data_IF_793881541215
#
_entry.id   IF_793881541215
#
_cell.length_a   1.000
_cell.length_b   1.000
_cell.length_c   1.000
_cell.angle_alpha   90.00
_cell.angle_beta   90.00
_cell.angle_gamma   90.00
#
_symmetry.space_group_name_H-M   'P 1'
#
loop_
_entity.id
_entity.type
_entity.pdbx_description
1 polymer ?
#
# COMPACT_ATOMS: atom_id res chain seq x y z
N UNK A 1 -35.87 -3.51 -7.83
CA UNK A 1 -34.82 -2.84 -7.43
C UNK A 1 -34.15 -1.57 -7.66
N UNK A 2 -34.46 -0.17 -7.53
CA UNK A 2 -34.06 0.64 -8.02
C UNK A 2 -32.49 0.95 -8.00
N UNK A 3 -32.18 1.99 -9.52
CA UNK A 3 -30.58 2.28 -9.48
C UNK A 3 -29.70 2.45 -8.24
N UNK A 4 -30.34 3.55 -7.50
CA UNK A 4 -30.23 4.16 -6.54
C UNK A 4 -29.82 3.07 -4.88
N UNK A 5 -30.57 1.98 -5.14
CA UNK A 5 -30.27 0.74 -4.02
C UNK A 5 -29.27 -0.30 -4.49
N UNK A 6 -29.11 -0.50 -5.64
CA UNK A 6 -28.18 -1.11 -6.30
C UNK A 6 -26.49 -0.23 -5.67
N UNK A 7 -26.44 0.42 -5.69
CA UNK A 7 -25.19 1.15 -5.86
C UNK A 7 -24.87 1.42 -4.68
N UNK A 8 -25.90 1.68 -3.55
CA UNK A 8 -25.55 2.02 -2.14
C UNK A 8 -25.22 0.29 -1.77
N UNK A 9 -26.09 -0.60 -2.31
CA UNK A 9 -25.71 -1.72 -1.46
C UNK A 9 -24.47 -2.21 -2.24
N UNK A 10 -24.01 -2.42 -3.42
CA UNK A 10 -22.38 -2.24 -4.14
C UNK A 10 -21.34 -1.63 -3.16
N UNK A 11 -21.53 0.07 -2.53
CA UNK A 11 -20.55 0.66 -1.97
C UNK A 11 -20.44 0.22 -0.34
N UNK A 12 -21.64 -0.48 -0.14
CA UNK A 12 -21.98 -0.72 0.99
C UNK A 12 -20.89 -2.46 1.35
N UNK A 13 -21.43 -2.81 0.76
CA UNK A 13 -20.14 -4.62 0.34
C UNK A 13 -19.09 -4.03 -0.04
N UNK A 14 -18.20 -2.56 -0.61
CA UNK A 14 -16.87 -3.00 -0.57
C UNK A 14 -16.04 -2.89 0.92
N UNK A 15 -16.76 -2.54 1.84
CA UNK A 15 -16.15 -3.53 3.09
C UNK A 15 -15.72 -4.86 3.27
N UNK A 16 -16.65 -5.71 2.50
CA UNK A 16 -16.39 -7.31 2.51
C UNK A 16 -15.09 -7.50 1.35
N UNK A 17 -14.78 -6.92 0.44
CA UNK A 17 -13.93 -7.22 -0.46
C UNK A 17 -12.68 -6.74 0.32
N UNK A 18 -12.27 -5.12 1.04
CA UNK A 18 -11.23 -4.54 1.75
C UNK A 18 -10.88 -5.76 3.24
N UNK A 19 -12.01 -6.64 3.32
CA UNK A 19 -11.64 -7.43 4.87
C UNK A 19 -11.18 -8.61 4.50
N UNK A 20 -11.23 -9.29 3.26
CA UNK A 20 -11.17 -10.38 2.90
C UNK A 20 -9.88 -10.45 2.54
N UNK A 21 -8.97 -8.81 1.26
CA UNK A 21 -8.16 -8.84 1.48
C UNK A 21 -6.80 -8.23 2.96
N UNK A 22 -7.68 -7.77 3.88
CA UNK A 22 -6.72 -7.30 4.98
C UNK A 22 -6.68 -8.78 5.46
N UNK A 23 -7.26 -9.95 5.60
CA UNK A 23 -7.43 -11.09 6.12
C UNK A 23 -6.35 -11.71 5.56
N UNK A 24 -5.67 -11.55 4.83
CA UNK A 24 -4.19 -12.12 4.27
C UNK A 24 -2.89 -11.37 5.12
N UNK A 25 -3.31 -10.46 5.48
CA UNK A 25 -2.11 -10.00 5.94
C UNK A 25 -1.97 -11.04 7.42
N UNK A 26 -0.43 -10.60 7.93
CA UNK A 26 -0.51 -11.22 8.74
C UNK A 26 -1.06 -10.44 10.37
N UNK A 27 -0.77 -11.36 11.10
CA UNK A 27 -1.03 -10.56 12.88
C UNK A 27 -0.71 -9.51 13.33
N UNK A 28 0.51 -9.26 13.41
CA UNK A 28 1.21 -7.94 13.36
C UNK A 28 0.43 -6.68 12.69
N UNK A 29 0.21 -6.57 11.67
CA UNK A 29 -0.68 -5.72 10.74
C UNK A 29 -2.05 -5.59 11.94
N UNK A 30 -2.78 -6.49 12.20
CA UNK A 30 -3.88 -6.65 13.31
C UNK A 30 -3.80 -5.59 14.54
N UNK A 31 -2.36 -6.32 15.01
CA UNK A 31 -2.16 -5.81 16.13
C UNK A 31 -1.92 -4.77 16.30
N UNK A 32 -1.28 -3.73 15.44
CA UNK A 32 -1.14 -2.11 15.28
C UNK A 32 -2.19 -1.53 15.34
N UNK A 33 -2.06 -0.66 15.97
CA UNK A 33 -2.74 0.92 16.45
C UNK A 33 -2.65 2.02 14.88
N UNK A 34 -3.65 2.09 14.33
CA UNK A 34 -4.09 2.83 12.79
C UNK A 34 -3.23 4.21 12.91
N UNK A 35 -3.22 4.57 14.39
CA UNK A 35 -2.35 5.70 14.94
C UNK A 35 -1.96 6.17 16.22
N UNK A 36 -0.93 6.51 16.87
CA UNK A 36 -0.52 6.97 18.54
C UNK A 36 -2.58 7.13 19.36
N UNK A 37 -2.38 6.15 19.85
CA UNK A 37 -3.44 6.77 21.04
C UNK A 37 -4.89 6.13 20.47
N UNK A 38 -4.83 5.65 19.29
CA UNK A 38 -6.52 4.97 18.34
C UNK A 38 -6.28 3.50 18.64
N UNK A 39 -7.02 2.94 17.81
CA UNK A 39 -7.84 1.47 18.23
C UNK A 39 -6.96 0.87 16.99
N UNK A 40 -6.22 -0.48 17.77
CA UNK A 40 -5.97 -1.38 16.31
C UNK A 40 -6.32 -1.45 15.36
N UNK A 41 -5.69 -1.88 14.38
CA UNK A 41 -6.74 -2.75 12.92
C UNK A 41 -7.72 -3.46 13.62
N UNK A 42 -7.66 -4.39 14.13
CA UNK A 42 -8.71 -5.59 15.00
C UNK A 42 -9.25 -4.95 15.65
N UNK A 43 -9.52 -4.10 16.57
CA UNK A 43 -9.98 -3.38 17.33
C UNK A 43 -11.40 -2.62 16.55
N UNK A 44 -10.78 -2.20 15.18
CA UNK A 44 -11.36 -1.06 14.14
C UNK A 44 -12.49 -2.26 13.43
N UNK A 45 -11.75 -3.23 12.97
CA UNK A 45 -12.69 -4.88 12.47
C UNK A 45 -13.48 -5.12 13.24
N UNK A 46 -13.43 -5.00 14.80
CA UNK A 46 -14.57 -5.83 15.93
C UNK A 46 -15.76 -4.84 15.68
N UNK A 47 -14.97 -3.54 16.02
CA UNK A 47 -16.10 -2.56 16.49
C UNK A 47 -17.09 -2.58 15.03
N UNK A 48 -16.93 -2.37 13.61
CA UNK A 48 -17.24 -2.53 12.65
C UNK A 48 -18.64 -3.88 12.44
N UNK A 49 -17.44 -4.81 12.91
CA UNK A 49 -18.80 -6.21 12.89
C UNK A 49 -19.15 -6.26 13.93
N UNK A 50 -19.66 -5.44 15.26
CA UNK A 50 -20.45 -5.53 16.08
C UNK A 50 -21.41 -4.89 16.17
N UNK A 51 -21.57 -3.52 15.41
CA UNK A 51 -22.27 -2.39 14.54
C UNK A 51 -23.05 -3.56 13.46
N UNK A 52 -22.73 -4.03 12.95
CA UNK A 52 -23.27 -4.93 11.89
C UNK A 52 -24.46 -5.67 12.59
N UNK A 53 -23.60 -6.56 13.58
CA UNK A 53 -24.48 -7.55 13.92
C UNK A 53 -25.54 -6.75 15.04
N UNK A 54 -25.31 -5.54 15.52
CA UNK A 54 -26.73 -4.73 16.50
C UNK A 54 -27.73 -4.40 15.38
N UNK A 55 -27.17 -3.72 14.07
CA UNK A 55 -28.24 -3.25 13.61
C UNK A 55 -29.28 -4.27 12.48
N UNK A 56 -28.37 -5.46 12.01
CA UNK A 56 -29.12 -6.53 11.59
C UNK A 56 -30.11 -7.32 12.81
N UNK A 57 -29.94 -7.03 13.95
CA UNK A 57 -30.50 -8.04 14.96
C UNK A 57 -32.08 -7.05 14.97
N UNK A 58 -31.72 -5.75 15.70
CA UNK A 58 -32.49 -4.61 15.74
C UNK A 58 -33.45 -4.08 14.89
N UNK A 59 -32.84 -3.68 13.52
CA UNK A 59 -33.39 -3.02 12.54
C UNK A 59 -33.84 -3.82 11.64
N UNK A 60 -32.83 -4.51 11.15
CA UNK A 60 -32.84 -5.19 9.47
C UNK A 60 -33.65 -6.17 9.22
N UNK A 61 -33.72 -7.52 10.00
CA UNK A 61 -34.06 -7.94 10.63
C UNK A 61 -35.77 -8.16 10.81
N UNK A 62 -36.09 -7.13 11.48
CA UNK A 62 -37.44 -6.57 11.87
C UNK A 62 -38.27 -6.10 10.76
N UNK A 63 -37.48 -5.45 9.90
CA UNK A 63 -38.33 -4.96 8.86
C UNK A 63 -38.18 -5.88 8.05
N UNK A 64 -37.42 -6.85 7.70
CA UNK A 64 -38.01 -7.98 6.99
C UNK A 64 -39.24 -9.19 7.38
N UNK A 65 -38.94 -8.96 8.63
CA UNK A 65 -40.66 -9.93 9.38
C UNK A 65 -41.71 -8.96 9.82
N UNK A 66 -41.69 -7.41 9.08
CA UNK A 66 -43.23 -6.58 9.06
C UNK A 66 -43.10 -6.72 11.11
N UNK A 67 -42.18 -6.64 11.58
CA UNK A 67 -42.24 -6.50 13.27
C UNK A 67 -42.00 -4.33 13.64
N UNK A 68 -42.26 -4.45 15.18
CA UNK A 68 -41.52 -3.05 14.89
C UNK A 68 -40.24 -3.20 15.64
N UNK A 69 -39.12 -2.15 15.12
CA UNK A 69 -37.90 -2.13 15.38
C UNK A 69 -37.66 -2.21 17.06
N UNK A 70 -36.37 -3.12 17.45
CA UNK A 70 -35.49 -3.10 18.88
C UNK A 70 -34.80 -2.11 19.22
N UNK A 71 -34.29 -1.09 18.06
CA UNK A 71 -33.18 0.07 18.48
C UNK A 71 -33.42 0.21 19.15
N UNK A 72 -32.43 0.43 20.51
CA UNK A 72 -32.39 1.73 21.71
C UNK A 72 -31.27 2.02 21.94
N UNK A 73 -31.51 3.48 22.69
CA UNK A 73 -30.35 4.20 23.05
C UNK A 73 -29.17 2.95 23.94
N UNK A 74 -27.76 3.13 22.99
CA UNK A 74 -26.39 2.42 24.01
C UNK A 74 -25.88 3.16 24.28
N UNK A 75 -25.00 2.93 25.32
CA UNK A 75 -23.84 3.45 26.06
C UNK A 75 -22.88 2.71 25.01
N UNK A 76 -22.58 4.05 23.95
CA UNK A 76 -21.80 3.42 22.80
C UNK A 76 -20.05 3.67 23.48
N UNK A 77 -19.46 4.61 24.79
CA UNK A 77 -18.39 3.61 25.49
C UNK A 77 -18.35 2.16 25.44
N UNK A 78 -19.10 2.05 26.29
CA UNK A 78 -19.48 0.46 26.75
C UNK A 78 -19.87 -0.32 25.66
N UNK A 79 -20.65 -0.46 24.89
CA UNK A 79 -20.76 -0.94 23.57
C UNK A 79 -19.43 -1.19 22.88
N UNK A 80 -18.34 -0.20 22.78
CA UNK A 80 -17.13 -0.17 21.74
C UNK A 80 -15.86 -0.84 22.25
N UNK A 81 -16.28 -0.60 23.74
CA UNK A 81 -14.97 -1.14 24.55
C UNK A 81 -15.22 -3.10 24.64
N UNK A 82 -16.70 -3.67 24.85
CA UNK A 82 -16.81 -4.54 24.30
C UNK A 82 -16.20 -5.33 23.38
N UNK A 83 -16.92 -4.57 22.22
CA UNK A 83 -16.47 -4.88 20.79
C UNK A 83 -14.76 -4.99 20.36
N UNK A 84 -14.03 -3.80 21.53
CA UNK A 84 -12.60 -4.00 21.40
C UNK A 84 -12.36 -5.62 22.09
N UNK A 85 -12.57 -5.62 23.42
CA UNK A 85 -12.91 -7.06 24.14
C UNK A 85 -12.54 -8.20 23.45
N UNK A 86 -13.85 -8.18 22.56
CA UNK A 86 -13.78 -9.54 21.96
C UNK A 86 -12.79 -9.41 20.37
N UNK A 87 -12.64 -8.19 19.88
CA UNK A 87 -11.93 -8.31 19.10
C UNK A 87 -10.05 -8.68 19.27
N UNK A 88 -10.00 -8.70 20.77
CA UNK A 88 -8.54 -9.15 21.31
C UNK A 88 -8.75 -10.29 21.53
N UNK A 89 -9.77 -10.98 21.72
CA UNK A 89 -9.99 -13.01 22.10
C UNK A 89 -10.27 -13.33 20.80
N UNK A 90 -10.45 -12.46 19.16
CA UNK A 90 -11.16 -13.82 18.44
C UNK A 90 -10.01 -13.91 17.73
N UNK A 91 -9.61 -14.93 17.12
CA UNK A 91 -8.63 -15.41 16.11
C UNK A 91 -9.27 -13.93 14.51
N UNK A 92 -7.77 -13.61 14.40
CA UNK A 92 -8.30 -13.07 12.86
C UNK A 92 -8.77 -13.65 11.70
N UNK A 93 -8.99 -15.11 11.59
CA UNK A 93 -9.62 -15.65 10.66
C UNK A 93 -11.20 -15.59 10.76
N UNK A 94 -11.48 -15.89 12.10
CA UNK A 94 -12.72 -16.04 13.07
C UNK A 94 -13.32 -14.51 12.44
N UNK A 95 -12.97 -13.46 12.77
CA UNK A 95 -12.55 -12.24 12.99
C UNK A 95 -13.33 -11.61 11.49
N UNK A 96 -12.88 -12.06 10.22
CA UNK A 96 -12.26 -11.75 9.12
C UNK A 96 -13.85 -12.43 9.07
N UNK A 97 -14.11 -13.52 8.93
CA UNK A 97 -15.21 -14.95 8.36
C UNK A 97 -16.16 -14.00 8.82
N UNK A 98 -16.39 -13.29 9.80
CA UNK A 98 -17.87 -13.18 10.56
C UNK A 98 -18.29 -11.91 10.14
N UNK A 99 -16.94 -10.37 10.07
CA UNK A 99 -17.58 -9.21 9.53
C UNK A 99 -17.97 -9.49 8.31
N UNK A 100 -17.01 -10.55 7.25
CA UNK A 100 -17.95 -10.62 5.82
C UNK A 100 -19.66 -11.38 5.90
N UNK A 101 -19.24 -12.33 6.59
CA UNK A 101 -20.89 -13.18 7.19
C UNK A 101 -21.81 -12.27 7.30
N UNK A 102 -21.81 -11.15 8.01
CA UNK A 102 -22.92 -10.35 8.97
C UNK A 102 -23.21 -9.19 8.14
N UNK A 103 -21.50 -8.38 7.04
CA UNK A 103 -22.28 -7.82 6.03
C UNK A 103 -22.98 -8.31 4.93
N UNK A 104 -22.56 -9.90 4.70
CA UNK A 104 -23.25 -10.18 3.36
C UNK A 104 -25.16 -10.44 3.74
N UNK A 105 -25.04 -10.85 5.09
CA UNK A 105 -26.37 -10.99 5.48
C UNK A 105 -27.11 -9.51 5.45
N UNK A 106 -27.00 -8.48 5.24
CA UNK A 106 -27.55 -7.10 6.20
C UNK A 106 -27.70 -7.40 4.62
N UNK A 107 -26.66 -6.45 3.26
CA UNK A 107 -26.78 -6.88 1.92
C UNK A 107 -27.73 -7.75 1.82
N UNK A 108 -28.05 -8.77 1.47
CA UNK A 108 -28.65 -9.93 0.91
C UNK A 108 -30.33 -9.53 1.39
N UNK A 109 -30.75 -9.45 2.89
CA UNK A 109 -31.58 -8.33 3.41
C UNK A 109 -32.95 -7.79 3.09
N UNK A 110 -31.49 -6.53 2.44
CA UNK A 110 -31.82 -5.35 2.41
C UNK A 110 -31.97 -5.43 0.21
N UNK A 111 -31.44 -5.97 0.55
CA UNK A 111 -31.24 -6.40 -1.59
C UNK A 111 -32.78 -7.20 -1.77
N UNK A 112 -33.62 -8.16 -1.19
CA UNK A 112 -34.73 -9.09 -1.20
C UNK A 112 -35.84 -7.99 -0.20
N UNK A 113 -35.55 -7.30 0.29
CA UNK A 113 -36.92 -6.30 0.61
C UNK A 113 -37.78 -5.71 -0.53
N UNK A 114 -38.78 -5.49 0.05
CA UNK A 114 -40.16 -4.96 -0.86
C UNK A 114 -39.80 -3.61 -1.42
N UNK A 115 -40.30 -2.91 -2.63
CA UNK A 115 -39.74 -1.18 -2.35
C UNK A 115 -40.85 -0.18 -1.18
N UNK A 116 -41.87 -1.29 -0.50
CA UNK A 116 -42.69 -0.98 1.10
C UNK A 116 -41.54 -0.91 2.13
N UNK A 117 -40.95 -2.25 2.04
CA UNK A 117 -39.44 -2.33 3.00
C UNK A 117 -38.66 -1.52 3.27
N UNK A 118 -38.31 -1.20 1.98
CA UNK A 118 -37.03 -0.66 1.60
C UNK A 118 -37.26 1.30 1.83
N UNK A 119 -38.23 1.37 1.64
CA UNK A 119 -38.61 3.15 1.31
C UNK A 119 -40.22 3.30 2.75
N UNK A 120 -40.06 2.43 3.61
CA UNK A 120 -40.69 2.50 4.98
C UNK A 120 -40.48 3.53 5.68
N UNK A 121 -41.01 4.20 6.56
CA UNK A 121 -40.86 5.11 7.41
C UNK A 121 -40.82 3.85 8.75
N UNK A 122 -39.60 3.74 9.54
CA UNK A 122 -39.56 3.60 10.88
C UNK A 122 -39.34 3.91 12.21
N UNK A 123 -39.80 3.35 12.65
CA UNK A 123 -39.38 4.88 14.46
C UNK A 123 -38.92 3.32 15.38
N UNK A 124 -37.50 4.03 16.06
CA UNK A 124 -36.73 2.83 17.07
C UNK A 124 -37.79 2.99 18.37
N UNK A 125 -37.12 2.05 18.97
CA UNK A 125 -37.97 2.34 20.52
C UNK A 125 -38.34 3.73 21.18
N UNK A 126 -36.86 4.32 20.84
CA UNK A 126 -37.30 5.65 21.64
C UNK A 126 -37.72 6.73 20.62
N UNK A 127 -38.62 6.30 19.62
CA UNK A 127 -39.07 7.60 18.95
C UNK A 127 -38.74 7.98 17.69
N UNK A 128 -36.98 7.79 17.62
CA UNK A 128 -35.97 8.49 16.79
C UNK A 128 -36.92 7.37 15.20
N UNK A 129 -36.67 8.77 13.80
CA UNK A 129 -36.84 7.53 12.82
C UNK A 129 -35.68 6.94 12.10
N UNK A 130 -35.90 6.07 11.76
CA UNK A 130 -34.99 5.15 10.88
C UNK A 130 -35.64 4.75 9.48
N UNK A 131 -34.24 4.71 8.38
CA UNK A 131 -34.69 5.06 7.26
C UNK A 131 -33.45 4.22 6.37
N UNK A 132 -33.83 3.24 5.44
CA UNK A 132 -32.96 2.13 5.49
C UNK A 132 -32.00 2.58 4.52
N UNK A 133 -32.40 3.80 4.17
CA UNK A 133 -31.43 4.62 2.79
C UNK A 133 -30.65 5.65 3.36
N UNK A 134 -30.93 5.94 4.88
CA UNK A 134 -29.93 6.61 5.44
C UNK A 134 -29.39 5.51 6.23
N UNK A 135 -29.71 4.74 7.00
CA UNK A 135 -28.32 3.60 7.43
C UNK A 135 -27.68 3.40 6.09
N UNK A 136 -27.43 2.60 5.09
CA UNK A 136 -26.87 2.13 4.19
C UNK A 136 -25.75 3.74 4.06
N UNK A 137 -26.27 4.69 3.86
CA UNK A 137 -25.60 6.42 3.45
C UNK A 137 -24.02 6.32 4.85
N UNK A 138 -24.79 6.36 5.97
CA UNK A 138 -24.24 6.34 6.88
C UNK A 138 -23.30 5.66 7.42
N UNK A 139 -23.55 4.27 7.06
CA UNK A 139 -22.13 3.34 7.50
C UNK A 139 -21.32 2.98 6.04
N UNK A 140 -21.80 3.30 4.98
CA UNK A 140 -21.15 3.37 4.09
C UNK A 140 -19.85 4.58 4.21
N UNK A 141 -20.39 5.57 5.04
CA UNK A 141 -19.40 6.89 5.45
C UNK A 141 -18.58 6.57 6.33
N UNK A 142 -19.26 5.52 7.87
CA UNK A 142 -18.31 5.41 8.90
C UNK A 142 -17.52 4.00 8.81
N UNK A 143 -17.49 3.45 7.61
CA UNK A 143 -17.23 2.26 7.51
C UNK A 143 -15.45 2.93 6.58
N UNK A 144 -15.92 3.82 5.62
CA UNK A 144 -14.81 4.74 5.08
C UNK A 144 -13.78 5.57 6.26
N UNK A 145 -14.36 5.85 6.68
CA UNK A 145 -13.84 6.87 8.13
C UNK A 145 -12.42 5.99 9.12
N UNK A 146 -13.09 4.36 9.17
CA UNK A 146 -12.04 3.91 9.77
C UNK A 146 -11.38 2.72 8.98
N UNK A 147 -11.23 2.98 7.37
CA UNK A 147 -11.06 1.84 6.29
C UNK A 147 -9.57 2.92 5.89
N UNK A 148 -9.82 4.45 5.79
CA UNK A 148 -8.95 5.11 4.98
C UNK A 148 -7.47 5.38 6.64
N UNK A 149 -7.21 5.28 7.82
CA UNK A 149 -6.57 5.18 8.56
C UNK A 149 -5.70 3.82 8.66
N UNK A 150 -6.31 2.72 8.31
CA UNK A 150 -5.51 1.44 8.09
C UNK A 150 -4.91 1.25 6.54
N UNK A 151 -5.84 1.55 5.62
CA UNK A 151 -4.89 1.68 4.34
C UNK A 151 -3.52 2.53 4.72
N UNK A 152 -3.81 4.12 4.96
CA UNK A 152 -2.90 4.61 5.27
C UNK A 152 -1.38 3.79 6.03
N UNK A 153 -2.01 2.95 7.09
CA UNK A 153 -0.44 2.65 7.97
C UNK A 153 -0.23 1.17 7.33
N UNK A 154 -0.91 0.76 6.31
CA UNK A 154 -0.46 0.01 5.03
C UNK A 154 0.77 0.52 4.16
N UNK A 155 0.22 1.82 3.61
CA UNK A 155 1.04 2.57 2.81
C UNK A 155 2.80 3.22 3.42
N UNK A 156 1.86 3.62 4.54
CA UNK A 156 3.19 3.82 5.16
C UNK A 156 4.55 2.94 5.84
N UNK A 157 4.22 1.68 5.81
CA UNK A 157 4.66 0.38 5.93
C UNK A 157 5.77 0.09 4.60
N UNK A 158 5.20 0.23 3.76
CA UNK A 158 5.64 0.27 2.56
C UNK A 158 6.67 1.30 1.91
N UNK A 159 6.20 2.64 1.97
CA UNK A 159 7.56 3.41 2.43
C UNK A 159 8.75 2.97 3.08
N UNK A 160 8.56 2.48 4.13
CA UNK A 160 9.32 2.38 5.06
C UNK A 160 10.49 1.02 4.43
N UNK A 161 9.88 0.05 3.96
CA UNK A 161 10.24 -1.18 3.59
C UNK A 161 11.09 -0.81 2.55
N UNK A 162 10.60 0.46 1.93
CA UNK A 162 11.07 0.80 0.51
C UNK A 162 12.32 1.61 0.61
N UNK A 163 12.64 2.15 1.75
CA UNK A 163 13.58 2.99 1.75
C UNK A 163 14.71 1.98 2.28
N UNK A 164 14.52 0.75 2.63
CA UNK A 164 15.61 0.03 3.25
C UNK A 164 15.55 -1.22 2.26
N UNK A 165 14.78 -1.64 1.28
CA UNK A 165 15.20 -2.42 -0.06
C UNK A 165 16.07 -1.94 -1.27
N UNK A 166 15.48 -0.66 -1.50
CA UNK A 166 16.68 0.52 -1.63
C UNK A 166 17.16 1.32 -1.03
N UNK A 167 18.31 1.39 -0.30
CA UNK A 167 19.16 2.12 0.28
C UNK A 167 19.76 3.33 -0.21
N UNK A 168 20.72 4.13 0.62
CA UNK A 168 20.90 5.00 0.25
C UNK A 168 22.94 5.29 0.60
N UNK A 169 23.64 5.73 0.01
CA UNK A 169 25.15 5.42 0.22
C UNK A 169 25.01 6.54 2.09
N UNK A 170 24.14 7.34 2.39
CA UNK A 170 24.19 8.47 3.52
C UNK A 170 22.91 8.71 3.27
N UNK A 171 21.88 8.27 5.09
CA UNK A 171 21.26 8.95 5.30
C UNK A 171 20.84 10.37 6.70
N UNK A 172 20.40 11.20 6.60
CA UNK A 172 20.33 12.02 7.65
C UNK A 172 18.92 12.43 8.24
N UNK A 173 18.65 12.00 9.56
CA UNK A 173 16.76 12.39 9.91
C UNK A 173 17.32 13.81 9.89
N UNK A 174 16.42 14.86 10.17
CA UNK A 174 16.16 16.31 10.15
C UNK A 174 14.66 16.51 10.09
N UNK A 175 14.49 16.56 11.60
CA UNK A 175 13.35 17.59 11.83
C UNK A 175 12.22 16.82 11.65
N UNK A 176 12.06 15.31 11.57
CA UNK A 176 11.00 14.64 10.75
C UNK A 176 10.74 14.17 9.46
N UNK A 177 12.04 14.99 9.08
CA UNK A 177 12.24 14.70 7.37
C UNK A 177 13.54 13.50 6.86
N UNK A 178 13.69 12.37 6.46
CA UNK A 178 15.14 12.08 5.91
C UNK A 178 15.36 12.89 4.52
N UNK A 179 16.96 13.06 4.52
CA UNK A 179 17.61 13.19 3.41
C UNK A 179 18.78 12.58 2.91
N UNK A 180 18.56 12.00 1.88
CA UNK A 180 19.34 10.91 1.17
C UNK A 180 20.27 10.98 0.17
N UNK A 181 21.56 10.62 0.12
CA UNK A 181 22.78 10.85 -0.45
C UNK A 181 23.18 9.94 -1.06
N UNK A 182 23.38 9.86 -2.67
CA UNK A 182 23.68 8.42 -3.10
C UNK A 182 24.27 9.36 -4.51
N UNK A 183 25.34 10.10 -4.34
CA UNK A 183 26.04 10.88 -5.42
C UNK A 183 25.35 11.27 -6.77
N UNK A 184 24.11 11.66 -6.63
CA UNK A 184 22.76 11.90 -7.73
C UNK A 184 22.06 10.51 -8.36
N UNK A 185 22.44 9.46 -7.56
CA UNK A 185 21.70 8.14 -8.34
C UNK A 185 21.00 7.38 -7.12
N UNK A 186 20.00 6.90 -7.79
CA UNK A 186 18.82 7.59 -7.94
C UNK A 186 17.91 8.46 -7.32
N UNK A 187 16.80 8.83 -8.25
CA UNK A 187 15.88 9.68 -6.90
C UNK A 187 15.62 8.74 -5.80
N UNK A 188 15.74 7.67 -6.16
CA UNK A 188 15.46 6.88 -4.59
C UNK A 188 16.14 6.61 -3.34
N UNK A 189 17.19 6.89 -3.74
CA UNK A 189 18.20 6.71 -2.85
C UNK A 189 18.97 8.44 -2.69
N UNK A 190 18.72 9.37 -3.77
CA UNK A 190 18.81 10.82 -3.41
C UNK A 190 17.76 11.65 -3.38
N UNK A 191 17.15 11.78 -2.83
CA UNK A 191 15.92 12.35 -2.68
C UNK A 191 15.78 12.76 -1.20
N UNK A 192 14.92 14.09 -0.79
CA UNK A 192 14.06 14.39 0.50
C UNK A 192 13.04 13.39 0.52
N UNK A 193 12.48 12.65 1.92
CA UNK A 193 11.73 13.04 2.47
C UNK A 193 11.13 12.83 3.56
N UNK A 194 9.60 13.34 3.58
CA UNK A 194 8.83 14.27 4.89
C UNK A 194 8.01 13.43 5.16
N UNK A 195 8.50 12.81 6.39
CA UNK A 195 7.87 11.47 6.37
C UNK A 195 6.92 12.18 8.10
N UNK A 196 6.81 12.04 8.89
CA UNK A 196 5.84 12.81 9.89
C UNK A 196 6.54 14.36 10.15
N UNK A 197 5.60 14.95 10.85
CA UNK A 197 5.63 17.10 11.20
C UNK A 197 6.60 17.49 11.55
N UNK A 198 7.14 18.37 11.74
CA UNK A 198 8.20 19.56 11.53
C UNK A 198 7.96 20.46 12.85
N UNK A 199 8.87 20.84 13.34
CA UNK A 199 8.94 22.18 14.72
C UNK A 199 9.74 23.04 13.78
N UNK A 200 10.12 23.09 12.73
CA UNK A 200 10.89 24.40 11.63
C UNK A 200 9.63 24.97 10.57
N UNK A 201 10.01 26.06 10.62
CA UNK A 201 9.04 26.69 9.18
C UNK A 201 9.13 25.79 8.07
N UNK A 202 8.43 25.54 7.32
CA UNK A 202 9.05 24.92 6.20
C UNK A 202 9.56 25.31 4.82
N UNK A 203 9.48 26.27 4.79
CA UNK A 203 10.62 27.34 4.00
C UNK A 203 11.75 27.38 4.51
N UNK A 204 12.48 27.24 5.62
CA UNK A 204 13.29 27.23 6.44
C UNK A 204 13.80 25.81 6.23
N UNK A 205 13.18 25.13 6.34
CA UNK A 205 13.80 23.50 5.85
C UNK A 205 13.87 23.35 4.24
N UNK A 206 13.13 23.49 3.58
CA UNK A 206 13.62 23.40 2.08
C UNK A 206 14.52 24.19 1.88
N UNK A 207 14.65 25.50 2.37
CA UNK A 207 16.10 26.22 2.07
C UNK A 207 17.38 25.48 2.67
N UNK A 208 17.44 24.52 4.15
CA UNK A 208 18.60 23.46 4.52
C UNK A 208 18.66 22.50 3.63
N UNK A 209 17.81 22.02 3.10
CA UNK A 209 17.75 20.84 1.84
C UNK A 209 18.53 21.25 1.45
N UNK A 210 18.04 22.36 0.60
CA UNK A 210 18.49 22.59 -0.92
C UNK A 210 20.01 23.19 -0.17
N UNK A 211 20.36 23.75 0.62
CA UNK A 211 22.01 24.19 0.81
C UNK A 211 22.75 22.83 1.03
N UNK A 212 22.38 21.18 1.46
CA UNK A 212 22.87 20.27 1.93
C UNK A 212 22.96 19.89 0.95
N UNK A 213 22.26 20.01 0.16
CA UNK A 213 22.51 19.04 -1.18
C UNK A 213 23.60 20.10 -2.17
N UNK A 214 23.54 21.38 -2.27
CA UNK A 214 24.52 21.95 -2.89
C UNK A 214 25.59 21.57 -2.59
N UNK A 215 26.09 21.88 -1.19
CA UNK A 215 27.17 21.26 -0.43
C UNK A 215 28.18 20.13 -1.34
N UNK A 216 27.32 19.48 -1.87
CA UNK A 216 27.68 17.85 -2.36
C UNK A 216 27.85 17.93 -3.57
N UNK A 217 27.23 19.31 -4.84
CA UNK A 217 27.73 19.11 -6.11
C UNK A 217 26.07 18.50 -6.44
N UNK A 218 24.92 18.46 -5.80
CA UNK A 218 23.66 17.57 -6.11
C UNK A 218 22.45 18.30 -6.50
N UNK A 219 21.62 17.77 -7.45
CA UNK A 219 20.40 18.58 -7.33
C UNK A 219 19.30 17.96 -6.22
N UNK A 220 18.53 19.30 -5.70
CA UNK A 220 17.68 18.86 -4.34
C UNK A 220 16.11 18.11 -5.25
N UNK A 221 15.95 16.78 -4.71
CA UNK A 221 14.80 16.04 -4.80
C UNK A 221 13.72 16.07 -3.67
N UNK A 222 13.12 15.70 -3.51
CA UNK A 222 11.76 15.87 -3.01
C UNK A 222 10.87 14.94 -3.49
N UNK A 223 10.87 14.09 -3.48
CA UNK A 223 9.50 12.77 -2.72
C UNK A 223 8.34 13.08 -2.25
N UNK A 224 7.52 13.25 -3.02
CA UNK A 224 5.73 13.66 -2.27
C UNK A 224 5.01 12.21 -2.68
N UNK A 225 4.49 12.13 -1.55
CA UNK A 225 3.06 10.97 -1.31
C UNK A 225 1.98 11.71 -1.12
N UNK A 226 0.66 11.35 -1.15
CA UNK A 226 -0.61 11.60 -1.04
C UNK A 226 -0.93 11.77 0.68
N UNK A 227 0.06 11.51 1.62
CA UNK A 227 0.11 11.60 2.98
C UNK A 227 1.17 12.09 3.68
N UNK A 228 1.77 13.05 2.56
CA UNK A 228 3.34 13.75 3.26
C UNK A 228 2.94 14.54 4.13
N UNK A 229 3.60 15.32 5.05
CA UNK A 229 3.60 16.13 5.96
C UNK A 229 4.78 17.03 5.86
N UNK A 230 4.56 18.11 5.59
CA UNK A 230 2.85 18.87 5.75
C UNK A 230 2.34 18.65 4.57
N UNK A 231 1.51 18.74 4.71
CA UNK A 231 0.42 18.47 3.69
C UNK A 231 0.59 19.65 2.34
N UNK A 232 0.81 20.55 2.84
CA UNK A 232 1.05 21.68 1.80
C UNK A 232 2.51 21.88 0.84
N UNK A 233 3.20 20.62 1.63
CA UNK A 233 4.67 20.15 0.89
C UNK A 233 4.61 20.03 -0.62
N UNK A 234 3.98 20.01 -1.48
CA UNK A 234 3.84 20.15 -3.25
C UNK A 234 3.48 21.39 -3.57
N UNK A 235 2.75 22.15 -2.90
CA UNK A 235 2.26 23.28 -3.72
C UNK A 235 3.23 24.50 -2.65
N UNK A 236 3.62 23.90 -2.07
CA UNK A 236 5.43 24.96 -1.67
C UNK A 236 6.56 24.98 -2.52
N UNK A 237 6.68 23.49 -2.42
CA UNK A 237 7.59 23.23 -3.98
C UNK A 237 7.51 23.57 -4.87
N UNK A 238 6.08 23.77 -5.84
CA UNK A 238 5.97 24.16 -6.98
C UNK A 238 6.03 25.45 -7.26
N UNK A 239 5.27 26.25 -6.41
CA UNK A 239 5.81 27.64 -6.21
C UNK A 239 7.22 27.75 -6.08
N UNK A 240 8.00 27.82 -5.52
CA UNK A 240 9.71 27.24 -5.73
C UNK A 240 10.22 26.90 -6.66
N UNK A 241 9.60 26.54 -7.95
CA UNK A 241 9.70 26.15 -9.22
C UNK A 241 10.07 25.22 -9.01
N UNK A 242 10.04 23.88 -8.54
CA UNK A 242 9.97 22.83 -9.00
C UNK A 242 9.26 21.87 -9.75
N UNK A 243 9.47 20.97 -10.26
CA UNK A 243 8.80 20.38 -11.09
C UNK A 243 8.43 19.00 -10.82
N UNK A 244 7.51 18.59 -11.44
CA UNK A 244 7.01 17.27 -11.22
C UNK A 244 7.65 16.13 -12.02
N UNK A 245 8.29 15.42 -11.81
CA UNK A 245 8.80 14.49 -12.15
C UNK A 245 8.62 12.94 -12.01
N UNK A 246 8.56 11.81 -12.52
CA UNK A 246 8.51 10.91 -12.28
C UNK A 246 7.51 9.96 -11.31
N UNK A 247 6.00 10.34 -11.99
CA UNK A 247 4.61 9.90 -11.61
C UNK A 247 4.97 8.41 -11.75
N UNK A 248 5.22 8.06 -10.17
CA UNK A 248 5.30 6.47 -10.04
C UNK A 248 4.36 5.71 -8.92
N UNK A 249 3.91 4.68 -9.82
CA UNK A 249 2.49 3.75 -8.91
C UNK A 249 3.35 2.52 -8.19
N UNK A 250 2.93 2.98 -6.31
CA UNK A 250 2.96 1.71 -5.97
C UNK A 250 1.62 0.52 -6.23
N UNK A 251 2.91 -0.73 -6.70
CA UNK A 251 1.70 -1.89 -6.38
C UNK A 251 2.15 -2.94 -5.32
N UNK A 252 1.45 -3.66 -5.29
CA UNK A 252 0.98 -5.03 -4.32
C UNK A 252 0.74 -6.11 -4.92
N UNK A 253 1.19 -7.52 -4.77
CA UNK A 253 -0.01 -8.56 -4.48
C UNK A 253 0.49 -9.68 -3.08
N UNK A 254 -0.84 -10.07 -2.96
CA UNK A 254 -0.37 -11.67 -2.58
C UNK A 254 0.31 -12.72 -2.97
N UNK A 255 1.57 -13.46 -2.68
CA UNK A 255 2.33 -14.16 -3.46
C UNK A 255 1.82 -15.19 -3.78
N UNK A 256 0.37 -15.34 -2.73
CA UNK A 256 -0.41 -16.98 -2.78
C UNK A 256 -1.55 -16.64 -4.42
N UNK A 257 -1.54 -15.95 -4.49
CA UNK A 257 -2.43 -15.71 -5.69
C UNK A 257 -1.43 -15.59 -7.17
N UNK A 258 -0.41 -15.57 -6.69
CA UNK A 258 0.53 -15.55 -8.29
C UNK A 258 0.89 -16.99 -8.79
N UNK A 259 1.03 -17.08 -9.97
CA UNK A 259 1.04 -18.60 -10.84
C UNK A 259 3.10 -19.05 -11.03
N UNK A 260 3.43 -20.10 -10.82
CA UNK A 260 4.45 -20.47 -10.64
C UNK A 260 4.91 -20.24 -11.50
N UNK A 261 6.25 -19.92 -11.45
CA UNK A 261 8.01 -19.89 -13.08
C UNK A 261 7.66 -21.37 -13.37
N UNK A 262 8.16 -20.62 -14.67
CA UNK A 262 8.27 -22.40 -15.57
C UNK A 262 9.27 -22.11 -16.07
N UNK A 263 10.21 -20.97 -16.76
CA UNK A 263 11.46 -20.82 -17.09
C UNK A 263 12.28 -21.83 -15.94
N UNK A 264 13.46 -22.02 -16.77
CA UNK A 264 14.26 -23.16 -15.87
C UNK A 264 15.41 -22.32 -15.76
N UNK A 265 16.35 -21.73 -16.27
CA UNK A 265 17.49 -21.23 -16.48
C UNK A 265 17.38 -19.64 -15.49
N UNK A 266 17.39 -19.96 -14.57
CA UNK A 266 17.20 -18.77 -13.50
C UNK A 266 19.00 -18.57 -12.95
N UNK A 267 19.33 -17.78 -12.69
CA UNK A 267 20.44 -17.55 -11.65
C UNK A 267 20.08 -16.54 -9.88
N UNK A 268 19.85 -17.00 -9.03
CA UNK A 268 19.44 -16.37 -8.00
C UNK A 268 20.63 -16.33 -6.77
N UNK A 269 21.52 -15.15 -6.85
CA UNK A 269 22.37 -14.79 -5.60
C UNK A 269 22.41 -14.05 -4.54
N UNK A 270 22.91 -14.05 -3.70
CA UNK A 270 22.72 -13.60 -2.65
C UNK A 270 23.64 -12.07 -2.42
N UNK A 271 24.39 -12.13 -3.28
CA UNK A 271 25.38 -10.82 -3.11
C UNK A 271 25.42 -10.59 -5.02
N UNK A 272 25.54 -9.33 -4.69
CA UNK A 272 25.56 -8.43 -6.46
C UNK A 272 26.73 -8.65 -6.75
N UNK A 273 26.83 -9.79 -7.67
CA UNK A 273 28.45 -10.37 -8.41
C UNK A 273 28.78 -9.64 -9.79
N UNK A 274 29.71 -9.56 -10.27
CA UNK A 274 30.23 -8.36 -11.15
C UNK A 274 29.31 -9.11 -12.60
N UNK A 275 28.39 -10.63 -12.67
CA UNK A 275 27.97 -10.65 -13.97
C UNK A 275 26.54 -10.20 -14.10
N UNK A 276 25.80 -9.90 -12.55
CA UNK A 276 25.27 -9.57 -12.42
C UNK A 276 24.75 -8.04 -12.67
N UNK A 277 25.72 -7.22 -11.92
CA UNK A 277 26.14 -5.94 -12.42
C UNK A 277 26.05 -5.48 -13.33
N UNK A 278 27.45 -6.24 -14.17
CA UNK A 278 27.63 -5.89 -15.78
C UNK A 278 26.10 -6.33 -16.72
N UNK A 279 25.19 -7.16 -16.25
CA UNK A 279 24.18 -7.52 -17.33
C UNK A 279 22.87 -6.49 -16.64
N UNK A 280 23.18 -5.99 -15.70
CA UNK A 280 22.40 -4.73 -15.07
C UNK A 280 23.20 -3.59 -16.25
N UNK A 281 24.19 -3.12 -16.07
CA UNK A 281 24.56 -2.30 -16.24
C UNK A 281 24.28 -1.79 -17.84
N UNK A 282 24.58 -3.01 -18.37
CA UNK A 282 24.19 -3.70 -20.14
C UNK A 282 22.20 -2.97 -20.56
N UNK A 283 21.46 -3.43 -19.40
CA UNK A 283 19.98 -3.29 -19.67
C UNK A 283 19.56 -2.50 -19.58
N UNK A 284 20.14 -1.43 -18.14
CA UNK A 284 19.62 -0.25 -18.03
C UNK A 284 20.45 0.59 -18.18
N UNK A 285 21.48 0.52 -19.47
CA UNK A 285 22.61 1.47 -19.77
C UNK A 285 23.58 2.64 -18.78
N UNK A 286 23.54 1.98 -17.36
CA UNK A 286 23.84 2.18 -16.21
C UNK A 286 25.66 2.47 -17.00
N UNK A 287 26.09 4.03 -15.95
CA UNK A 287 27.47 4.30 -16.30
C UNK A 287 28.31 3.46 -15.51
N UNK A 288 29.64 3.47 -15.26
CA UNK A 288 30.38 3.12 -14.37
C UNK A 288 30.51 3.38 -13.26
N UNK A 289 30.13 4.69 -12.92
CA UNK A 289 30.18 5.31 -11.57
C UNK A 289 28.76 5.09 -11.31
N UNK A 290 27.65 4.42 -11.87
CA UNK A 290 26.41 4.48 -11.16
C UNK A 290 26.58 2.78 -10.66
N UNK A 291 26.83 1.99 -11.23
CA UNK A 291 27.17 0.33 -11.30
C UNK A 291 27.90 0.62 -9.56
N UNK A 292 28.96 1.36 -10.02
CA UNK A 292 29.94 1.17 -8.91
C UNK A 292 28.77 1.79 -7.45
N UNK A 293 28.22 2.61 -7.66
CA UNK A 293 27.63 2.91 -6.32
C UNK A 293 26.27 2.29 -6.11
N UNK A 294 25.65 1.31 -7.28
CA UNK A 294 24.70 0.42 -7.00
C UNK A 294 25.08 -0.96 -6.38
N UNK A 295 26.39 -1.31 -6.39
CA UNK A 295 26.96 -1.92 -5.78
C UNK A 295 27.63 -1.69 -4.36
N UNK A 296 28.13 -0.92 -4.20
CA UNK A 296 28.18 -0.22 -2.40
C UNK A 296 27.02 -0.09 -1.72
N UNK A 297 25.87 0.54 -2.79
CA UNK A 297 24.28 0.67 -1.70
C UNK A 297 23.88 -0.74 -1.00
N UNK A 298 23.86 -1.61 -2.26
CA UNK A 298 23.17 -3.29 -2.50
C UNK A 298 24.20 -4.05 -1.38
N UNK A 299 25.31 -3.82 -1.39
CA UNK A 299 26.54 -4.70 -0.80
C UNK A 299 26.26 -4.59 0.84
N UNK A 300 26.45 -3.12 1.43
CA UNK A 300 25.86 -2.76 2.64
C UNK A 300 24.69 -2.96 3.70
N UNK A 301 23.64 -3.58 2.09
CA UNK A 301 22.54 -3.70 2.89
C UNK A 301 22.24 -4.93 3.70
N UNK A 302 21.74 -5.18 5.28
CA UNK A 302 21.60 -6.11 5.83
C UNK A 302 20.37 -6.78 5.75
N UNK A 303 19.60 -6.62 4.56
CA UNK A 303 18.23 -7.20 4.23
C UNK A 303 18.76 -8.70 3.71
N UNK A 304 17.58 -9.87 3.99
CA UNK A 304 17.77 -10.82 3.09
C UNK A 304 17.86 -10.41 1.46
N UNK A 305 18.34 -10.70 0.58
CA UNK A 305 18.73 -9.73 -0.49
C UNK A 305 18.84 -11.50 -1.64
N UNK A 306 18.20 -10.78 -2.51
CA UNK A 306 17.83 -12.12 -3.84
C UNK A 306 18.44 -11.04 -5.90
N UNK A 307 19.71 -11.44 -6.27
CA UNK A 307 20.31 -10.76 -7.00
C UNK A 307 19.93 -11.88 -8.57
N UNK A 308 18.82 -11.65 -9.71
CA UNK A 308 18.40 -12.36 -10.17
C UNK A 308 19.10 -12.05 -11.16
N UNK A 309 19.29 -13.22 -12.13
CA UNK A 309 19.36 -13.20 -14.08
C UNK A 309 18.87 -13.81 -14.22
N UNK A 310 18.16 -13.84 -15.30
CA UNK A 310 17.47 -14.98 -16.14
C UNK A 310 17.68 -15.15 -17.56
N UNK A 311 18.66 -16.36 -17.89
CA UNK A 311 19.30 -16.55 -19.05
C UNK A 311 18.98 -17.27 -19.82
N UNK A 312 18.79 -17.14 -21.47
CA UNK A 312 18.98 -17.98 -22.74
C UNK A 312 20.17 -18.55 -23.24
N UNK A 313 20.33 -19.59 -23.08
CA UNK A 313 21.47 -20.39 -24.03
C UNK A 313 22.72 -19.84 -23.32
N UNK A 314 22.64 -19.49 -21.67
CA UNK A 314 23.90 -19.21 -21.02
C UNK A 314 24.34 -17.47 -21.20
N UNK A 315 23.00 -17.23 -21.74
CA UNK A 315 23.15 -15.06 -22.16
C UNK A 315 22.00 -14.84 -21.11
N UNK A 316 22.89 -13.95 -19.97
CA UNK A 316 21.50 -13.00 -19.31
C UNK A 316 20.82 -12.44 -20.41
N UNK A 317 19.37 -12.49 -20.29
CA UNK A 317 18.36 -11.44 -21.15
C UNK A 317 17.59 -10.72 -19.71
N UNK A 318 17.59 -11.10 -18.93
CA UNK A 318 16.55 -10.25 -17.69
C UNK A 318 17.22 -10.23 -16.53
N UNK A 319 17.30 -9.12 -15.48
CA UNK A 319 18.32 -8.80 -14.46
C UNK A 319 16.97 -8.35 -13.93
N UNK A 320 17.13 -8.35 -12.07
CA UNK A 320 16.18 -7.89 -11.44
C UNK A 320 16.92 -7.84 -9.93
N UNK A 321 16.47 -7.17 -9.54
CA UNK A 321 16.86 -7.18 -7.10
C UNK A 321 15.57 -7.53 -6.44
N UNK A 322 15.56 -8.46 -5.26
CA UNK A 322 14.81 -8.01 -4.33
C UNK A 322 15.24 -8.07 -2.80
N UNK A 323 14.52 -7.82 -2.42
CA UNK A 323 15.09 -7.39 -0.75
C UNK A 323 13.75 -8.05 -0.05
N UNK A 324 13.72 -8.92 1.01
CA UNK A 324 12.91 -9.22 2.28
C UNK A 324 12.59 -8.41 3.57
N UNK A 325 12.07 -7.66 4.19
CA UNK A 325 11.64 -7.30 4.76
C UNK A 325 10.69 -7.58 5.48
N UNK A 326 10.02 -7.75 6.88
CA UNK A 326 8.62 -7.91 7.39
C UNK A 326 7.92 -9.11 6.82
N UNK A 327 7.95 -10.33 6.20
CA UNK A 327 7.23 -10.68 5.52
C UNK A 327 7.15 -10.69 3.80
N UNK A 328 7.60 -8.89 3.24
CA UNK A 328 7.10 -9.03 2.17
C UNK A 328 8.56 -8.99 1.30
N UNK A 329 8.48 -9.01 0.12
CA UNK A 329 9.45 -9.03 -1.00
C UNK A 329 9.55 -7.66 -1.79
N UNK A 330 10.17 -7.27 -1.86
CA UNK A 330 10.08 -5.41 -2.57
C UNK A 330 11.03 -5.72 -3.71
N UNK A 331 10.15 -5.68 -4.77
CA UNK A 331 11.16 -6.03 -6.55
C UNK A 331 11.93 -4.39 -6.77
N UNK A 332 12.86 -4.50 -7.90
CA UNK A 332 13.56 -3.06 -8.28
C UNK A 332 14.64 -3.46 -8.89
N UNK A 333 14.67 -3.11 -9.89
CA UNK A 333 15.37 -2.95 -11.09
C UNK A 333 15.46 -3.66 -12.45
N UNK A 334 14.31 -4.53 -12.58
CA UNK A 334 13.57 -5.45 -12.83
C UNK A 334 13.25 -4.71 -14.51
N UNK A 335 14.43 -5.46 -14.89
CA UNK A 335 14.91 -4.76 -16.94
C UNK A 335 15.12 -6.53 -17.66
N UNK A 336 14.53 -6.11 -18.63
CA UNK A 336 15.29 -6.75 -19.47
C UNK A 336 15.75 -6.16 -20.76
N UNK A 337 16.65 -7.34 -21.36
CA UNK A 337 17.45 -6.79 -22.94
C UNK A 337 16.62 -6.17 -23.54
N UNK A 338 17.10 -5.22 -24.17
CA UNK A 338 16.06 -4.46 -25.19
C UNK A 338 15.66 -5.48 -26.70
N UNK A 339 17.08 -6.59 -27.06
CA UNK A 339 15.99 -7.25 -28.10
C UNK A 339 16.02 -8.76 -27.80
N UNK A 340 15.27 -8.80 -26.51
CA UNK A 340 14.60 -9.75 -25.59
C UNK A 340 13.52 -9.73 -25.27
N UNK A 341 12.88 -8.34 -25.50
CA UNK A 341 11.73 -8.02 -25.07
C UNK A 341 9.95 -8.76 -25.49
N UNK A 342 9.36 -8.55 -24.69
CA UNK A 342 8.25 -9.01 -25.14
C UNK A 342 8.02 -10.73 -25.94
N UNK A 343 9.20 -10.97 -25.23
CA UNK A 343 9.21 -13.21 -25.19
C UNK A 343 8.91 -13.37 -23.80
N UNK A 344 8.67 -12.49 -22.93
CA UNK A 344 7.96 -12.99 -20.93
C UNK A 344 8.55 -13.17 -20.17
N UNK A 345 10.29 -12.97 -20.90
CA UNK A 345 11.36 -13.09 -19.38
C UNK A 345 11.27 -11.73 -18.50
N UNK A 346 10.33 -11.00 -18.84
CA UNK A 346 10.39 -10.12 -17.51
C UNK A 346 9.10 -10.86 -16.23
N UNK A 347 8.51 -11.34 -17.29
CA UNK A 347 7.31 -11.83 -16.21
C UNK A 347 7.81 -13.31 -15.75
N UNK A 348 8.86 -13.97 -16.31
CA UNK A 348 9.53 -15.10 -15.59
C UNK A 348 10.63 -15.12 -14.53
N UNK A 349 11.09 -13.99 -14.65
CA UNK A 349 12.59 -13.04 -13.42
C UNK A 349 11.41 -12.94 -12.39
N UNK A 350 10.13 -12.17 -12.70
CA UNK A 350 9.40 -11.74 -11.29
C UNK A 350 8.86 -12.80 -10.78
N UNK A 351 8.49 -13.53 -11.36
CA UNK A 351 7.58 -14.70 -10.86
C UNK A 351 8.58 -15.83 -10.10
N UNK A 352 10.22 -15.87 -10.64
CA UNK A 352 11.12 -16.49 -10.00
C UNK A 352 11.67 -15.68 -8.56
N UNK A 353 11.55 -13.90 -8.61
CA UNK A 353 11.91 -13.32 -7.42
C UNK A 353 10.52 -13.74 -6.27
N UNK A 354 9.42 -14.22 -6.88
CA UNK A 354 7.90 -14.24 -5.67
C UNK A 354 8.40 -15.32 -5.65
N UNK A 355 8.50 -16.74 -6.18
CA UNK A 355 9.18 -17.67 -5.67
C UNK A 355 10.21 -17.59 -4.65
N UNK A 356 11.27 -17.54 -4.71
CA UNK A 356 12.16 -17.11 -3.99
C UNK A 356 12.03 -16.42 -2.14
N UNK A 357 11.14 -15.21 -2.80
CA UNK A 357 10.68 -14.92 -1.46
C UNK A 357 9.69 -15.46 -0.89
N UNK A 358 8.70 -16.72 -1.00
CA UNK A 358 7.94 -17.38 -0.79
C UNK A 358 8.75 -18.24 0.14
N UNK A 359 9.65 -19.17 -0.52
CA UNK A 359 10.14 -19.61 0.06
C UNK A 359 11.57 -19.55 1.59
N UNK A 360 11.58 -17.87 1.38
CA UNK A 360 12.01 -17.14 2.43
C UNK A 360 11.13 -17.08 3.30
N UNK A 361 9.73 -16.98 3.67
CA UNK A 361 8.67 -16.82 4.65
C UNK A 361 7.80 -15.51 4.23
N UNK A 362 8.44 -14.74 3.05
CA UNK A 362 7.46 -13.48 2.17
C UNK A 362 6.29 -14.34 1.96
N UNK A 363 4.87 -13.53 2.46
CA UNK A 363 3.54 -13.61 1.79
C UNK A 363 3.22 -12.19 0.74
N UNK A 364 3.78 -11.22 0.95
CA UNK A 364 3.29 -10.46 -0.10
C UNK A 364 4.40 -9.59 -0.73
N UNK A 365 4.00 -9.10 -1.69
CA UNK A 365 5.11 -8.26 -2.59
C UNK A 365 5.20 -7.09 -2.91
N UNK A 366 6.00 -5.66 -3.08
CA UNK A 366 5.63 -4.56 -3.38
C UNK A 366 6.44 -4.33 -4.19
N UNK A 367 6.30 -3.53 -5.59
CA UNK A 367 6.99 -2.37 -6.55
C UNK A 367 6.30 -0.97 -7.24
N UNK A 368 7.64 -0.25 -7.09
CA UNK A 368 7.11 0.79 -7.46
C UNK A 368 7.54 1.16 -9.27
N UNK A 369 6.72 1.76 -9.65
CA UNK A 369 6.41 1.53 -11.22
C UNK A 369 6.14 2.60 -12.10
N UNK A 370 6.91 3.75 -12.69
CA UNK A 370 6.65 5.06 -13.25
C UNK A 370 5.63 4.45 -13.76
N UNK A 371 4.23 5.57 -13.61
CA UNK A 371 2.85 5.28 -14.38
C UNK A 371 3.24 5.38 -16.29
N UNK A 372 3.95 6.14 -16.32
CA UNK A 372 4.33 6.24 -18.21
C UNK A 372 5.07 5.10 -18.70
N UNK A 373 5.40 3.98 -17.79
CA UNK A 373 5.96 2.82 -18.73
C UNK A 373 4.86 1.85 -18.55
N UNK A 374 4.14 2.05 -20.20
CA UNK A 374 2.74 0.88 -20.40
C UNK A 374 3.55 -0.58 -20.26
N UNK A 375 4.67 -0.74 -20.81
CA UNK A 375 5.18 -2.33 -20.84
C UNK A 375 5.52 -2.84 -19.40
N UNK A 376 6.11 -1.98 -18.31
CA UNK A 376 6.00 -2.75 -17.16
C UNK A 376 4.46 -2.68 -16.53
N UNK A 377 3.84 -1.74 -16.48
CA UNK A 377 2.69 -1.72 -15.93
C UNK A 377 2.06 -3.01 -16.32
N UNK A 378 1.75 -2.91 -17.59
CA UNK A 378 1.17 -4.25 -18.20
C UNK A 378 1.57 -5.70 -17.87
N UNK A 379 2.67 -5.65 -17.38
CA UNK A 379 3.38 -6.79 -17.19
C UNK A 379 3.08 -6.86 -15.42
N UNK A 380 3.27 -5.88 -14.65
CA UNK A 380 2.49 -6.25 -13.27
C UNK A 380 1.41 -6.64 -13.30
N UNK A 381 0.45 -5.93 -14.47
CA UNK A 381 -0.81 -6.17 -14.50
C UNK A 381 -1.43 -7.33 -14.68
N UNK A 382 -0.13 -8.23 -15.31
CA UNK A 382 -1.09 -9.75 -15.49
C UNK A 382 -0.65 -10.52 -14.61
N UNK A 383 0.40 -9.83 -13.59
CA UNK A 383 1.10 -11.22 -12.63
C UNK A 383 -0.23 -11.22 -11.65
N UNK A 384 -1.06 -9.48 -11.55
CA UNK A 384 -1.96 -9.61 -10.94
C UNK A 384 -1.70 -8.67 -9.89
N UNK A 385 -0.42 -7.77 -9.67
CA UNK A 385 -0.14 -6.43 -9.01
C UNK A 385 -1.29 -5.71 -8.99
N UNK A 386 -1.68 -5.14 -8.02
CA UNK A 386 -2.63 -3.83 -7.84
C UNK A 386 -2.52 -2.49 -7.34
N UNK A 387 -2.94 -1.42 -7.54
CA UNK A 387 -2.07 -0.39 -7.63
C UNK A 387 -2.63 0.37 -6.10
N UNK A 388 -1.71 0.83 -5.06
CA UNK A 388 -1.98 1.30 -3.93
C UNK A 388 -2.43 2.69 -3.70
N UNK A 389 -1.44 3.30 -4.41
CA UNK A 389 -1.31 4.95 -4.26
C UNK A 389 0.31 5.05 -5.38
N UNK A 390 0.08 6.44 -5.35
CA UNK A 390 0.71 6.96 -6.33
C UNK A 390 1.68 8.25 -6.13
N UNK A 391 3.14 8.04 -5.54
CA UNK A 391 4.09 9.23 -5.80
C UNK A 391 4.84 9.74 -6.59
N UNK A 392 5.31 10.94 -6.30
CA UNK A 392 5.94 11.59 -7.63
C UNK A 392 7.56 12.41 -7.09
N UNK A 393 8.49 12.81 -7.92
CA UNK A 393 9.67 14.05 -6.97
C UNK A 393 8.99 15.21 -7.37
N UNK A 394 9.12 15.82 -7.05
CA UNK A 394 10.05 17.58 -7.17
C UNK A 394 10.97 17.62 -7.47
N UNK A 395 11.86 18.73 -8.18
CA UNK A 395 12.72 18.06 -8.93
C UNK A 395 13.27 19.69 -9.26
N UNK A 396 14.11 20.34 -8.71
CA UNK A 396 14.76 21.83 -9.29
C UNK A 396 16.13 21.29 -10.11
N UNK A 397 16.59 21.95 -10.79
CA UNK A 397 17.63 22.02 -11.62
C UNK A 397 18.24 22.92 -10.90
N UNK A 398 19.60 22.94 -10.41
CA UNK A 398 20.52 23.61 -9.72
C UNK A 398 20.91 24.31 -11.40
N UNK A 399 21.34 25.93 -11.34
CA UNK A 399 22.17 26.59 -12.26
C UNK A 399 23.02 26.21 -11.96
N UNK A 400 24.09 25.58 -13.74
CA UNK A 400 25.18 25.54 -13.75
C UNK A 400 25.70 26.66 -12.93
N UNK A 401 26.94 25.96 -11.84
CA UNK A 401 27.87 26.88 -11.15
C UNK A 401 28.97 27.60 -12.37
#
# INVERSE_FOLDING_TARGET
MSAEKEQLLSAFGRWTTFIADLGKYDERCWNQSVASGKWSVREVVAHILKWDEYFYNAAISKIEEGIPLAIQHLDYDQFNDAAKEYGLSTPVSELVSEAIANRQRIILTIAAFSEEQYGGDYMDVDGQPFETVQYLKDFIWHDNHHVEPIKRLLQLRIEEMSLNGWPALQTVMYDGWLMRFAAGYTKRSNSVQALYGQTYMLDTKISECERRYSMQNLNTVFKVTPFVQPANLDEVLAARGYERMDQTVIKTVHIADVKEPSHVDVWLESEPTESWLDALMVFSGLSDKQRAITHNMLKQSPLIKCFASLQVNGIPVAAGYAAIEDGWVGLYDIVTDVNERSKGYGEQLVLHLLHWGREQGATESYLMVVKNNEAANRLYDKIGYISQYEYWYRVKQSAPL
#
